data_IF_434160202301
#
_entry.id   IF_434160202301
#
_cell.length_a   1.000
_cell.length_b   1.000
_cell.length_c   1.000
_cell.angle_alpha   90.00
_cell.angle_beta   90.00
_cell.angle_gamma   90.00
#
_symmetry.space_group_name_H-M   'P 1'
#
loop_
_entity.id
_entity.type
_entity.pdbx_description
1 polymer ?
#
# COMPACT_ATOMS: atom_id res chain seq x y z
N UNK A 1 -11.00 -56.23 -16.45
CA UNK A 1 -12.42 -56.91 -17.14
C UNK A 1 -12.89 -55.14 -17.56
N UNK A 2 -12.06 -54.40 -17.90
CA UNK A 2 -11.87 -53.14 -17.28
C UNK A 2 -11.71 -52.25 -19.09
N UNK A 3 -12.05 -52.26 -20.13
CA UNK A 3 -12.04 -51.58 -21.09
C UNK A 3 -13.28 -50.63 -21.71
N UNK A 4 -14.97 -50.99 -21.56
CA UNK A 4 -16.29 -50.64 -21.35
C UNK A 4 -16.05 -49.42 -20.97
N UNK A 5 -15.82 -49.15 -19.89
CA UNK A 5 -15.74 -47.59 -19.00
C UNK A 5 -15.34 -46.51 -19.69
N UNK A 6 -14.36 -46.46 -20.72
CA UNK A 6 -13.80 -45.54 -21.20
C UNK A 6 -14.69 -44.66 -22.24
N UNK A 7 -15.75 -45.04 -22.92
CA UNK A 7 -16.80 -44.73 -23.70
C UNK A 7 -18.01 -44.06 -23.28
N UNK A 8 -18.06 -42.89 -23.61
CA UNK A 8 -19.03 -41.52 -23.24
C UNK A 8 -20.41 -42.22 -23.45
N UNK A 9 -21.16 -42.19 -21.84
CA UNK A 9 -22.82 -42.31 -22.16
C UNK A 9 -23.27 -42.06 -23.07
N UNK A 10 -22.93 -40.62 -23.72
CA UNK A 10 -23.20 -40.19 -25.02
C UNK A 10 -23.05 -40.84 -26.66
N UNK A 11 -21.64 -41.51 -26.43
CA UNK A 11 -21.59 -42.31 -27.69
C UNK A 11 -21.89 -43.59 -27.79
N UNK A 12 -22.22 -44.39 -26.23
CA UNK A 12 -23.03 -45.75 -25.97
C UNK A 12 -24.80 -45.42 -26.36
N UNK A 13 -25.02 -44.88 -26.29
CA UNK A 13 -26.40 -44.13 -26.39
C UNK A 13 -26.52 -44.23 -27.46
N UNK A 14 -25.91 -43.24 -28.69
CA UNK A 14 -25.86 -43.16 -29.86
C UNK A 14 -25.76 -44.46 -31.03
N UNK A 15 -24.86 -45.19 -29.78
CA UNK A 15 -24.79 -46.71 -30.67
C UNK A 15 -25.72 -48.01 -30.51
N UNK A 16 -26.19 -47.76 -29.92
CA UNK A 16 -27.54 -48.67 -28.81
C UNK A 16 -28.87 -47.86 -30.11
N UNK A 17 -28.29 -46.77 -30.03
CA UNK A 17 -29.54 -46.29 -30.92
C UNK A 17 -29.76 -46.56 -32.69
N UNK A 18 -28.52 -46.45 -32.57
CA UNK A 18 -28.12 -47.16 -34.70
C UNK A 18 -28.35 -48.49 -34.09
N UNK A 19 -28.00 -49.24 -33.37
CA UNK A 19 -28.21 -50.82 -33.39
C UNK A 19 -29.90 -51.31 -33.54
N UNK A 20 -30.73 -50.47 -32.68
CA UNK A 20 -32.30 -50.58 -32.73
C UNK A 20 -32.85 -50.21 -34.44
N UNK A 21 -32.17 -48.98 -34.95
CA UNK A 21 -32.53 -48.56 -36.05
C UNK A 21 -32.38 -49.64 -37.20
N UNK A 22 -30.78 -50.27 -37.31
CA UNK A 22 -30.55 -51.54 -37.98
C UNK A 22 -31.56 -52.67 -37.85
N UNK A 23 -31.86 -52.74 -36.50
CA UNK A 23 -32.74 -54.16 -36.29
C UNK A 23 -33.87 -53.95 -37.21
N UNK A 24 -34.34 -52.82 -36.53
CA UNK A 24 -35.81 -52.49 -36.91
C UNK A 24 -36.02 -52.79 -38.71
N UNK A 25 -34.96 -52.20 -39.05
CA UNK A 25 -34.77 -51.99 -41.03
C UNK A 25 -34.66 -53.39 -41.53
N UNK A 26 -33.71 -54.50 -40.30
CA UNK A 26 -33.89 -55.97 -41.12
C UNK A 26 -34.86 -56.54 -40.72
N UNK A 27 -35.96 -55.98 -39.61
CA UNK A 27 -37.22 -56.87 -39.31
C UNK A 27 -38.16 -56.52 -40.44
N UNK A 28 -38.41 -55.18 -40.58
CA UNK A 28 -39.07 -54.67 -41.78
C UNK A 28 -39.18 -55.36 -43.06
N UNK A 29 -37.42 -55.48 -43.52
CA UNK A 29 -37.43 -56.47 -44.54
C UNK A 29 -37.52 -58.25 -44.14
N UNK A 30 -37.37 -58.74 -43.35
CA UNK A 30 -37.66 -59.94 -43.16
C UNK A 30 -39.28 -60.75 -43.50
N UNK A 31 -39.53 -59.09 -42.94
CA UNK A 31 -41.61 -59.27 -42.84
C UNK A 31 -42.24 -59.19 -44.22
N UNK A 32 -41.00 -58.33 -45.01
CA UNK A 32 -41.43 -57.92 -46.32
C UNK A 32 -41.66 -58.95 -47.28
N UNK A 33 -40.64 -59.87 -46.67
CA UNK A 33 -39.84 -61.11 -47.75
C UNK A 33 -40.76 -62.24 -47.64
N UNK A 34 -41.38 -62.32 -46.31
CA UNK A 34 -42.09 -63.68 -45.63
C UNK A 34 -43.27 -63.04 -45.97
N UNK A 35 -44.63 -62.15 -45.94
CA UNK A 35 -45.50 -61.40 -46.30
C UNK A 35 -45.34 -61.29 -48.14
N UNK A 36 -44.40 -61.63 -49.24
CA UNK A 36 -44.23 -61.91 -50.64
C UNK A 36 -44.36 -63.09 -50.86
N UNK A 37 -43.91 -64.01 -50.03
CA UNK A 37 -43.86 -65.77 -50.10
C UNK A 37 -44.98 -66.22 -49.84
N UNK A 38 -46.20 -65.97 -49.63
CA UNK A 38 -47.40 -66.24 -49.90
C UNK A 38 -47.83 -67.10 -51.44
N UNK A 39 -46.95 -67.75 -52.02
CA UNK A 39 -47.69 -68.57 -52.84
C UNK A 39 -46.69 -69.85 -53.08
N UNK A 40 -47.02 -70.88 -52.45
CA UNK A 40 -46.50 -72.20 -52.29
C UNK A 40 -46.10 -72.99 -53.60
N UNK A 41 -44.63 -72.00 -54.20
CA UNK A 41 -44.35 -72.78 -55.06
C UNK A 41 -42.52 -73.22 -54.60
N UNK A 42 -42.70 -74.48 -54.68
CA UNK A 42 -41.22 -74.69 -54.25
C UNK A 42 -40.24 -74.18 -55.42
N UNK A 43 -38.98 -73.35 -54.09
CA UNK A 43 -37.22 -74.09 -54.56
C UNK A 43 -37.07 -73.43 -54.08
N UNK A 44 -36.16 -74.81 -53.35
CA UNK A 44 -34.84 -74.73 -52.34
C UNK A 44 -33.52 -74.37 -52.81
N UNK A 45 -33.46 -72.86 -52.75
CA UNK A 45 -32.05 -72.13 -52.87
C UNK A 45 -31.87 -70.91 -52.58
N UNK A 46 -32.06 -69.90 -52.11
CA UNK A 46 -31.55 -69.07 -51.51
C UNK A 46 -30.90 -68.82 -49.86
N UNK A 47 -29.91 -69.24 -49.51
CA UNK A 47 -29.78 -68.91 -48.25
C UNK A 47 -29.01 -67.55 -48.22
N UNK A 48 -30.00 -66.59 -47.47
CA UNK A 48 -29.96 -65.77 -46.62
C UNK A 48 -30.34 -65.93 -45.97
N UNK A 49 -29.01 -65.60 -45.07
CA UNK A 49 -29.22 -65.60 -43.41
C UNK A 49 -30.26 -64.68 -42.72
N UNK A 50 -31.85 -65.08 -43.23
CA UNK A 50 -32.37 -64.17 -42.58
C UNK A 50 -32.90 -65.04 -40.71
N UNK A 51 -32.49 -64.17 -40.28
CA UNK A 51 -32.51 -64.24 -38.58
C UNK A 51 -34.22 -64.50 -38.63
N UNK A 52 -34.52 -65.40 -38.06
CA UNK A 52 -35.64 -65.73 -37.58
C UNK A 52 -36.48 -64.19 -37.32
N UNK A 53 -37.77 -63.90 -37.09
CA UNK A 53 -38.79 -62.52 -36.91
C UNK A 53 -38.56 -62.84 -35.27
N UNK A 54 -38.97 -64.05 -34.89
CA UNK A 54 -38.67 -64.27 -33.08
C UNK A 54 -37.20 -63.94 -32.63
N UNK A 55 -36.48 -64.16 -33.31
CA UNK A 55 -34.80 -64.10 -32.61
C UNK A 55 -35.07 -62.50 -32.71
N UNK A 56 -35.12 -62.01 -33.80
CA UNK A 56 -35.12 -60.45 -34.36
C UNK A 56 -35.95 -59.63 -33.25
N UNK A 57 -36.90 -60.04 -32.95
CA UNK A 57 -37.69 -59.32 -31.75
C UNK A 57 -37.47 -59.70 -30.03
N UNK A 58 -36.95 -60.64 -30.37
CA UNK A 58 -35.90 -61.31 -28.83
C UNK A 58 -34.48 -60.02 -28.69
N UNK A 59 -34.07 -59.83 -29.61
CA UNK A 59 -32.89 -58.83 -29.73
C UNK A 59 -33.39 -57.51 -29.85
N UNK A 60 -34.55 -56.89 -30.44
CA UNK A 60 -34.86 -55.40 -30.59
C UNK A 60 -35.05 -55.65 -28.83
N UNK A 61 -36.00 -56.53 -28.27
CA UNK A 61 -36.34 -56.36 -26.68
C UNK A 61 -35.34 -56.05 -25.83
N UNK A 62 -34.36 -56.92 -25.71
CA UNK A 62 -32.72 -56.81 -25.16
C UNK A 62 -32.15 -55.34 -25.36
N UNK A 63 -31.98 -55.16 -26.90
CA UNK A 63 -31.27 -53.61 -26.67
C UNK A 63 -32.15 -52.62 -26.13
N UNK A 64 -33.49 -52.22 -26.29
CA UNK A 64 -34.88 -51.62 -26.14
C UNK A 64 -34.36 -51.49 -24.38
N UNK A 65 -34.05 -52.63 -23.81
CA UNK A 65 -34.09 -52.97 -22.33
C UNK A 65 -32.51 -52.41 -21.76
N UNK A 66 -31.51 -52.73 -22.70
CA UNK A 66 -29.94 -51.89 -22.41
C UNK A 66 -30.25 -50.15 -22.75
N UNK A 67 -31.12 -49.84 -23.63
CA UNK A 67 -31.23 -48.67 -23.92
C UNK A 67 -32.15 -48.08 -22.61
N UNK A 68 -32.71 -48.41 -22.24
CA UNK A 68 -33.78 -48.05 -20.97
C UNK A 68 -32.50 -47.74 -19.78
N UNK A 69 -31.97 -48.87 -19.40
CA UNK A 69 -31.06 -48.72 -18.22
C UNK A 69 -29.93 -48.00 -18.47
N UNK A 70 -29.40 -47.76 -19.75
CA UNK A 70 -28.37 -46.18 -20.10
C UNK A 70 -29.13 -44.84 -19.75
N UNK A 71 -30.15 -45.28 -20.14
CA UNK A 71 -31.28 -43.82 -20.22
C UNK A 71 -31.61 -43.26 -18.74
N UNK A 72 -31.20 -44.16 -17.31
CA UNK A 72 -30.99 -43.79 -16.33
C UNK A 72 -30.02 -43.53 -16.06
N UNK A 73 -28.65 -43.92 -16.08
CA UNK A 73 -27.87 -43.86 -16.02
C UNK A 73 -27.28 -42.10 -16.64
N UNK A 74 -27.64 -42.00 -17.19
CA UNK A 74 -27.79 -40.99 -18.01
C UNK A 74 -28.26 -39.82 -17.19
N UNK A 75 -29.89 -40.22 -16.62
CA UNK A 75 -30.46 -38.80 -16.11
C UNK A 75 -29.69 -39.14 -14.48
N UNK A 76 -29.05 -39.65 -13.81
CA UNK A 76 -28.36 -39.67 -12.78
C UNK A 76 -27.25 -38.66 -12.74
N UNK A 77 -26.35 -39.32 -13.96
CA UNK A 77 -25.30 -38.23 -14.37
C UNK A 77 -25.78 -36.80 -14.90
N UNK A 78 -26.86 -36.59 -14.85
CA UNK A 78 -27.42 -35.29 -15.65
C UNK A 78 -27.47 -34.51 -13.95
N UNK A 79 -28.30 -35.54 -12.96
CA UNK A 79 -29.06 -34.73 -12.13
C UNK A 79 -27.67 -34.04 -11.17
N UNK A 80 -26.50 -35.62 -10.86
CA UNK A 80 -25.18 -35.08 -10.18
C UNK A 80 -24.30 -33.80 -11.30
N UNK A 81 -24.15 -34.04 -11.98
CA UNK A 81 -23.55 -32.82 -12.88
C UNK A 81 -24.41 -31.52 -12.48
N UNK A 82 -25.68 -31.32 -12.57
CA UNK A 82 -26.24 -29.97 -11.87
C UNK A 82 -25.88 -29.80 -10.60
N UNK A 83 -25.64 -30.50 -9.55
CA UNK A 83 -25.14 -30.09 -8.60
C UNK A 83 -24.02 -30.14 -8.35
N UNK A 84 -22.64 -30.67 -9.26
CA UNK A 84 -21.39 -30.01 -9.22
C UNK A 84 -21.42 -28.80 -9.71
N UNK A 85 -22.54 -28.13 -10.69
CA UNK A 85 -22.54 -26.78 -11.34
C UNK A 85 -22.80 -25.67 -10.35
N UNK A 86 -24.14 -25.87 -9.41
CA UNK A 86 -24.32 -25.62 -7.84
C UNK A 86 -23.39 -25.12 -7.13
N UNK A 87 -22.26 -25.91 -7.09
CA UNK A 87 -21.77 -26.42 -5.75
C UNK A 87 -20.03 -25.34 -6.42
N UNK A 88 -19.92 -25.30 -7.57
CA UNK A 88 -19.02 -24.64 -8.56
C UNK A 88 -19.53 -23.40 -8.37
N UNK A 89 -20.87 -23.01 -8.65
CA UNK A 89 -21.06 -21.37 -8.53
C UNK A 89 -20.79 -20.75 -7.30
N UNK A 90 -21.33 -21.96 -5.87
CA UNK A 90 -21.00 -21.03 -4.73
C UNK A 90 -19.44 -21.15 -4.14
N UNK A 91 -18.65 -21.96 -4.86
CA UNK A 91 -17.17 -21.75 -4.77
C UNK A 91 -16.32 -20.60 -5.14
N UNK A 92 -17.28 -20.67 -6.56
CA UNK A 92 -16.65 -19.09 -7.19
C UNK A 92 -17.17 -17.83 -6.23
N UNK A 93 -18.15 -17.95 -5.66
CA UNK A 93 -18.41 -16.72 -5.21
C UNK A 93 -18.26 -16.37 -3.79
N UNK A 94 -17.70 -17.63 -3.11
CA UNK A 94 -17.21 -17.51 -1.69
C UNK A 94 -15.41 -17.02 -2.36
N UNK A 95 -15.08 -17.73 -3.20
CA UNK A 95 -13.39 -16.85 -3.55
C UNK A 95 -13.40 -15.60 -3.97
N UNK A 96 -15.01 -14.87 -4.57
CA UNK A 96 -14.84 -13.63 -5.04
C UNK A 96 -14.65 -13.03 -3.54
N UNK A 97 -15.25 -13.25 -2.44
CA UNK A 97 -15.74 -12.78 -1.00
C UNK A 97 -14.37 -13.16 -0.27
N UNK A 98 -13.34 -13.98 -0.49
CA UNK A 98 -12.02 -14.47 0.08
C UNK A 98 -10.86 -13.44 -0.52
N UNK A 99 -11.24 -13.38 -1.76
CA UNK A 99 -9.83 -11.73 -2.80
C UNK A 99 -10.80 -10.97 -1.89
N UNK A 100 -12.15 -10.03 -1.86
CA UNK A 100 -12.13 -9.18 -1.46
C UNK A 100 -11.67 -8.56 0.12
N UNK A 101 -11.90 -9.50 1.22
CA UNK A 101 -11.57 -9.60 1.69
C UNK A 101 -9.71 -8.93 1.91
N UNK A 102 -9.15 -10.69 1.11
CA UNK A 102 -7.79 -10.68 1.08
C UNK A 102 -7.09 -8.78 0.60
N UNK A 103 -7.70 -7.94 -0.13
CA UNK A 103 -7.78 -6.79 -0.54
C UNK A 103 -7.27 -5.50 0.38
N UNK A 104 -8.75 -6.10 1.42
CA UNK A 104 -8.64 -4.87 2.06
C UNK A 104 -7.61 -5.34 2.93
N UNK A 105 -7.59 -6.56 3.59
CA UNK A 105 -6.26 -6.77 4.36
C UNK A 105 -5.15 -6.28 4.01
N UNK A 106 -4.90 -5.96 3.35
CA UNK A 106 -3.39 -5.62 2.00
C UNK A 106 -3.51 -4.10 2.67
N UNK A 107 -4.79 -3.49 2.49
CA UNK A 107 -5.22 -2.17 2.57
C UNK A 107 -4.71 -1.63 3.72
N UNK A 108 -5.68 -2.78 4.68
CA UNK A 108 -5.37 -2.11 6.36
C UNK A 108 -3.71 -1.92 6.78
N UNK A 109 -3.16 -3.28 6.31
CA UNK A 109 -2.10 -3.37 6.65
C UNK A 109 -1.09 -2.27 5.69
N UNK A 110 -0.96 -1.91 4.78
CA UNK A 110 -0.38 -0.58 4.12
C UNK A 110 -0.80 1.15 4.84
N UNK A 111 -1.62 0.81 5.42
CA UNK A 111 -2.40 1.93 6.13
C UNK A 111 -1.59 1.97 7.45
N UNK A 112 -1.24 0.78 8.12
CA UNK A 112 -1.28 0.64 9.72
C UNK A 112 0.65 0.59 9.34
N UNK A 113 1.00 0.29 8.58
CA UNK A 113 2.53 0.30 8.32
C UNK A 113 3.39 1.88 8.28
N UNK A 114 2.24 2.75 7.40
CA UNK A 114 2.39 4.44 7.41
C UNK A 114 1.89 5.03 8.23
N UNK A 115 0.90 4.95 9.22
CA UNK A 115 0.62 5.11 10.25
C UNK A 115 1.68 4.70 11.56
N UNK A 116 1.99 3.71 11.83
CA UNK A 116 3.26 3.32 12.48
C UNK A 116 4.43 3.80 12.23
N UNK A 117 4.94 4.12 10.85
CA UNK A 117 6.24 4.78 10.20
C UNK A 117 6.02 6.58 10.46
N UNK A 118 4.92 6.95 10.71
CA UNK A 118 4.20 8.34 10.96
C UNK A 118 4.47 8.51 12.51
N UNK A 119 4.09 7.61 13.42
CA UNK A 119 3.85 7.92 14.92
C UNK A 119 5.40 7.55 15.77
N UNK A 120 6.48 6.97 14.75
CA UNK A 120 7.83 6.29 15.33
C UNK A 120 8.19 7.77 15.31
N UNK A 121 8.29 8.41 13.50
CA UNK A 121 8.91 9.52 13.39
C UNK A 121 8.72 10.60 14.78
N UNK A 122 7.34 10.53 14.89
CA UNK A 122 6.60 11.86 15.88
C UNK A 122 7.07 11.46 17.01
N UNK A 123 7.19 10.05 17.71
CA UNK A 123 8.36 10.00 18.90
C UNK A 123 9.69 10.39 19.26
N UNK A 124 10.19 10.36 18.42
CA UNK A 124 11.98 10.49 18.17
C UNK A 124 12.14 12.13 17.97
N UNK A 125 10.57 12.74 17.61
CA UNK A 125 10.67 14.19 17.58
C UNK A 125 10.45 14.73 19.16
N UNK A 126 9.56 14.09 19.42
CA UNK A 126 9.38 14.20 21.06
C UNK A 126 10.70 13.75 21.74
N UNK A 127 11.12 12.84 21.83
CA UNK A 127 12.77 12.36 22.70
C UNK A 127 13.41 13.92 22.42
N UNK A 128 13.50 14.30 20.85
CA UNK A 128 14.50 15.65 20.53
C UNK A 128 14.15 16.95 21.42
N UNK A 129 12.70 17.41 21.47
CA UNK A 129 11.71 18.03 21.93
C UNK A 129 12.56 18.03 23.46
N UNK A 130 11.62 16.68 24.31
CA UNK A 130 12.48 16.89 25.67
C UNK A 130 13.92 16.51 26.11
N UNK A 131 14.70 16.16 25.67
CA UNK A 131 15.97 16.45 25.85
C UNK A 131 16.50 18.02 25.56
N UNK A 132 15.63 18.42 24.85
CA UNK A 132 16.11 20.21 24.40
C UNK A 132 15.55 20.60 25.03
N UNK A 133 14.38 20.32 26.48
CA UNK A 133 13.03 21.25 27.05
C UNK A 133 13.61 22.69 27.85
N UNK A 134 13.31 23.89 27.88
CA UNK A 134 13.60 24.80 27.90
C UNK A 134 12.72 25.17 29.08
N UNK A 135 13.12 25.64 30.22
CA UNK A 135 11.91 26.21 31.40
C UNK A 135 11.13 27.22 30.55
N UNK A 136 10.02 27.65 30.52
CA UNK A 136 8.80 28.70 30.60
C UNK A 136 9.57 30.11 30.82
N UNK A 137 10.19 30.17 31.96
CA UNK A 137 11.01 31.23 32.96
C UNK A 137 12.03 31.65 32.21
N UNK A 138 12.55 30.54 31.58
CA UNK A 138 14.43 30.92 30.78
C UNK A 138 13.48 32.29 29.86
N UNK A 139 12.30 31.47 29.24
CA UNK A 139 11.78 31.61 27.53
C UNK A 139 11.37 33.13 27.89
N UNK A 140 10.73 33.37 28.81
CA UNK A 140 10.10 34.54 29.46
C UNK A 140 11.05 36.16 29.45
N UNK A 141 12.00 35.32 30.80
CA UNK A 141 13.02 35.90 31.06
C UNK A 141 13.95 36.48 29.64
N UNK A 142 14.62 35.91 28.73
CA UNK A 142 15.47 36.27 27.27
C UNK A 142 14.64 36.83 26.54
N UNK A 143 12.80 36.94 26.52
CA UNK A 143 12.51 37.25 25.60
C UNK A 143 12.05 39.08 26.25
N UNK A 144 11.87 39.11 27.35
CA UNK A 144 11.88 40.53 28.56
C UNK A 144 13.09 40.87 27.72
N UNK A 145 14.60 40.25 28.15
CA UNK A 145 15.70 40.85 28.14
C UNK A 145 15.89 41.25 26.26
N UNK A 146 15.48 40.66 25.38
CA UNK A 146 15.51 40.98 23.98
C UNK A 146 14.66 42.22 23.90
N UNK A 147 13.43 42.29 24.19
CA UNK A 147 12.44 43.36 24.35
C UNK A 147 12.76 44.36 24.79
N UNK A 148 13.54 44.42 26.19
CA UNK A 148 14.36 45.69 26.48
C UNK A 148 15.67 46.67 25.79
N UNK A 149 16.67 45.80 26.13
CA UNK A 149 17.76 44.94 25.62
C UNK A 149 17.55 45.93 24.00
N UNK A 150 18.53 46.88 23.51
CA UNK A 150 18.11 47.54 22.10
C UNK A 150 17.48 46.17 20.79
N UNK A 151 16.53 46.99 19.84
CA UNK A 151 15.63 46.38 19.52
C UNK A 151 16.41 45.46 18.52
N UNK A 152 15.85 44.16 18.43
CA UNK A 152 15.95 42.54 17.67
C UNK A 152 15.89 43.49 16.37
N UNK A 153 15.39 44.43 15.18
CA UNK A 153 15.07 45.17 14.29
C UNK A 153 15.50 46.99 14.53
N UNK A 154 16.08 47.17 13.37
CA UNK A 154 16.23 48.31 13.17
C UNK A 154 14.47 49.23 13.25
N UNK A 155 13.84 50.25 14.35
CA UNK A 155 12.41 50.64 13.45
C UNK A 155 12.49 51.37 12.23
N UNK A 156 11.29 51.72 11.39
CA UNK A 156 11.13 52.34 10.27
C UNK A 156 11.76 54.24 10.34
N UNK A 157 11.58 54.50 11.88
CA UNK A 157 12.21 55.62 12.24
C UNK A 157 13.36 56.02 12.28
N UNK A 158 14.14 55.01 12.65
CA UNK A 158 15.77 55.01 13.23
C UNK A 158 16.59 55.93 12.86
N UNK A 159 17.11 56.48 13.67
CA UNK A 159 18.09 57.60 12.94
C UNK A 159 19.34 57.40 13.77
N UNK A 160 20.35 58.09 13.44
CA UNK A 160 22.04 58.16 14.05
C UNK A 160 21.48 58.80 15.58
N UNK A 161 21.48 57.78 16.92
CA UNK A 161 21.51 58.47 17.46
C UNK A 161 20.31 58.11 18.70
N UNK A 162 19.24 57.22 18.08
CA UNK A 162 18.18 56.63 18.58
C UNK A 162 18.80 54.93 19.07
N UNK A 163 18.19 54.97 20.35
CA UNK A 163 18.58 53.76 21.18
C UNK A 163 18.55 52.46 20.80
N UNK A 164 17.16 52.19 20.10
CA UNK A 164 16.57 51.45 19.62
C UNK A 164 17.46 50.44 18.37
N UNK A 165 18.82 50.12 18.28
CA UNK A 165 19.84 49.43 17.54
C UNK A 165 19.88 48.47 17.53
N UNK A 166 19.69 47.81 16.40
CA UNK A 166 19.86 46.30 16.29
C UNK A 166 21.68 45.75 16.33
N UNK A 167 22.41 46.72 16.57
CA UNK A 167 23.40 46.19 16.68
C UNK A 167 24.71 47.06 17.56
N UNK A 168 25.66 46.38 18.61
CA UNK A 168 27.07 47.19 19.44
C UNK A 168 27.25 48.39 18.49
N UNK A 169 27.34 49.08 19.21
CA UNK A 169 28.40 50.50 19.07
C UNK A 169 29.94 50.13 18.86
N UNK A 170 30.46 50.78 17.90
CA UNK A 170 32.43 50.73 18.22
C UNK A 170 32.44 51.11 19.77
N UNK A 171 32.21 51.93 20.18
CA UNK A 171 32.25 52.55 21.99
C UNK A 171 31.87 50.78 22.56
N UNK A 172 30.98 50.36 22.26
CA UNK A 172 30.26 49.29 23.33
C UNK A 172 31.44 47.85 23.36
N UNK A 173 31.58 47.98 21.54
CA UNK A 173 32.79 47.20 21.59
C UNK A 173 34.09 47.01 21.69
N UNK A 174 34.90 48.13 21.81
CA UNK A 174 36.32 49.02 22.65
C UNK A 174 36.11 48.81 23.89
N UNK A 175 34.81 48.78 24.94
CA UNK A 175 34.92 48.59 26.22
C UNK A 175 34.52 47.61 26.82
N UNK A 176 34.48 46.77 25.97
CA UNK A 176 34.09 44.86 26.08
C UNK A 176 35.43 44.28 26.29
N UNK A 177 35.09 43.47 27.15
CA UNK A 177 36.39 42.36 27.53
C UNK A 177 37.66 41.72 26.63
N UNK A 178 36.95 41.83 24.64
CA UNK A 178 38.02 41.22 24.27
C UNK A 178 38.80 42.87 23.75
N UNK A 179 38.04 44.45 23.62
CA UNK A 179 38.72 45.37 23.74
C UNK A 179 39.61 45.88 24.70
N UNK A 180 39.54 45.30 25.80
CA UNK A 180 40.03 45.92 27.23
C UNK A 180 40.97 44.68 27.22
N UNK A 181 41.07 43.42 26.67
CA UNK A 181 42.07 42.52 26.73
C UNK A 181 43.16 42.81 25.45
N UNK A 182 42.82 43.51 24.46
CA UNK A 182 43.94 44.01 23.35
C UNK A 182 44.54 45.25 23.61
N UNK A 183 43.89 45.95 24.80
CA UNK A 183 44.63 46.75 25.02
C UNK A 183 45.84 46.66 26.53
N UNK A 184 45.30 45.82 27.54
CA UNK A 184 46.33 45.15 28.18
C UNK A 184 48.30 44.79 27.45
N UNK A 185 47.99 44.55 26.19
CA UNK A 185 49.30 43.98 25.51
C UNK A 185 49.85 45.14 24.98
N UNK A 186 49.51 46.53 25.42
CA UNK A 186 49.94 47.54 24.62
C UNK A 186 50.40 48.79 25.29
N UNK A 187 49.70 48.89 26.55
CA UNK A 187 50.26 50.41 27.22
C UNK A 187 49.77 50.16 28.85
N UNK A 188 51.13 49.92 29.52
CA UNK A 188 50.97 50.40 31.00
C UNK A 188 51.26 51.78 31.65
N UNK A 189 51.36 52.73 30.62
CA UNK A 189 51.64 54.09 30.77
C UNK A 189 50.47 54.81 30.32
N UNK A 190 49.91 54.87 30.81
CA UNK A 190 48.60 56.00 31.15
C UNK A 190 47.44 55.55 31.62
N UNK A 191 47.29 55.42 32.98
CA UNK A 191 46.87 55.68 33.86
C UNK A 191 45.37 57.04 33.99
N UNK A 192 44.44 57.03 32.63
CA UNK A 192 43.05 57.96 32.83
C UNK A 192 41.96 57.46 31.87
N UNK A 193 42.35 56.41 30.62
CA UNK A 193 41.17 55.97 30.10
C UNK A 193 40.86 54.67 30.70
N UNK A 194 39.84 54.46 31.57
CA UNK A 194 38.88 54.01 31.92
C UNK A 194 37.69 54.30 31.12
N UNK A 195 37.12 54.21 29.66
CA UNK A 195 36.38 54.23 29.21
C UNK A 195 34.91 53.53 29.60
N UNK A 196 34.58 54.41 30.61
CA UNK A 196 33.22 53.47 31.13
C UNK A 196 32.34 53.58 30.39
N UNK A 197 31.75 52.21 30.44
CA UNK A 197 30.83 52.12 29.49
C UNK A 197 29.64 52.84 29.25
N UNK A 198 28.94 53.66 28.35
CA UNK A 198 28.31 54.32 28.30
C UNK A 198 26.79 53.94 29.04
N UNK A 199 26.42 54.67 30.00
CA UNK A 199 25.04 54.63 30.51
C UNK A 199 24.43 53.85 29.97
N UNK A 200 24.16 52.32 30.39
CA UNK A 200 23.42 51.43 29.21
C UNK A 200 21.62 51.84 28.99
N UNK A 201 21.39 52.88 28.47
CA UNK A 201 20.24 52.67 28.14
C UNK A 201 19.06 51.87 27.51
N UNK A 202 18.35 51.39 28.53
CA UNK A 202 18.05 49.94 28.37
C UNK A 202 18.51 48.56 28.92
N UNK A 203 19.30 48.98 30.33
CA UNK A 203 19.82 47.50 31.19
C UNK A 203 19.27 48.03 32.72
N UNK A 204 17.91 48.67 33.04
CA UNK A 204 17.65 48.99 34.18
C UNK A 204 17.85 47.68 35.30
N UNK A 205 18.86 47.49 35.22
CA UNK A 205 19.17 46.12 36.66
C UNK A 205 19.85 44.89 35.72
N UNK A 206 20.57 44.62 34.60
CA UNK A 206 21.40 43.97 34.37
C UNK A 206 22.88 44.04 34.85
N UNK A 207 23.14 43.77 35.98
CA UNK A 207 24.47 43.18 36.45
C UNK A 207 24.82 42.31 35.72
N UNK A 208 25.75 42.05 34.58
CA UNK A 208 26.21 40.97 34.77
C UNK A 208 27.16 40.54 35.79
N UNK A 209 27.51 39.58 36.59
CA UNK A 209 27.82 39.12 37.50
C UNK A 209 29.90 39.58 37.10
N UNK A 210 30.08 40.84 38.00
CA UNK A 210 31.59 40.69 37.89
C UNK A 210 32.23 39.64 38.29
N UNK A 211 33.21 38.51 37.78
CA UNK A 211 33.86 38.07 37.60
C UNK A 211 35.20 38.60 38.42
N UNK A 212 35.36 39.20 39.71
CA UNK A 212 35.92 39.54 40.28
C UNK A 212 37.35 38.16 40.09
N UNK A 213 38.00 38.46 39.36
CA UNK A 213 40.00 37.76 39.91
C UNK A 213 39.93 36.60 39.93
N UNK A 214 39.49 35.18 39.24
CA UNK A 214 40.31 34.11 39.20
C UNK A 214 41.68 34.34 39.37
N UNK A 215 41.90 33.95 41.06
CA UNK A 215 43.85 33.93 41.27
C UNK A 215 44.67 33.46 40.28
N UNK A 216 45.37 33.89 39.43
CA UNK A 216 46.14 33.35 38.29
C UNK A 216 47.08 32.41 39.55
N UNK A 217 46.86 31.29 39.87
CA UNK A 217 48.37 30.15 40.17
C UNK A 217 47.49 28.95 39.08
N UNK A 218 48.50 28.62 38.22
CA UNK A 218 48.73 28.00 37.03
C UNK A 218 48.06 26.70 36.87
N UNK A 219 47.04 26.53 36.24
CA UNK A 219 46.96 25.46 35.78
C UNK A 219 46.90 25.43 33.81
N UNK A 220 47.88 24.80 33.11
CA UNK A 220 47.77 25.04 32.07
C UNK A 220 46.55 23.52 31.52
N UNK A 221 45.17 24.32 31.08
CA UNK A 221 44.21 23.01 30.18
C UNK A 221 43.92 23.36 28.91
N UNK A 222 45.17 23.45 27.92
CA UNK A 222 44.75 22.98 26.72
C UNK A 222 42.98 23.35 26.44
N UNK A 223 43.19 24.25 25.42
CA UNK A 223 41.78 24.28 24.66
C UNK A 223 41.91 23.59 23.36
N UNK A 224 41.55 22.20 23.20
CA UNK A 224 41.50 21.74 22.19
C UNK A 224 39.95 21.57 21.19
N UNK A 225 40.28 22.67 20.71
CA UNK A 225 39.34 22.31 19.08
C UNK A 225 38.76 21.37 19.17
N UNK A 226 37.17 21.21 19.54
CA UNK A 226 36.44 20.11 18.62
C UNK A 226 36.47 20.55 17.16
N UNK A 227 36.83 19.63 16.41
CA UNK A 227 36.83 19.61 15.34
C UNK A 227 35.89 18.51 14.94
N UNK A 228 34.04 18.75 15.09
CA UNK A 228 33.43 17.86 15.15
C UNK A 228 33.47 17.69 13.23
N UNK A 229 33.32 16.58 12.69
CA UNK A 229 33.24 15.91 11.50
C UNK A 229 31.86 16.74 10.65
N UNK A 230 32.29 17.57 9.69
CA UNK A 230 31.57 17.67 8.41
C UNK A 230 30.63 16.78 7.81
N UNK A 231 29.51 16.14 8.43
CA UNK A 231 28.75 14.91 8.29
C UNK A 231 28.25 15.84 6.85
N UNK A 232 28.26 15.69 5.46
CA UNK A 232 27.52 16.33 4.58
C UNK A 232 25.91 15.73 4.66
N UNK A 233 25.19 16.50 5.21
CA UNK A 233 23.50 16.57 5.47
C UNK A 233 22.50 16.67 3.63
N UNK A 234 22.42 16.09 2.89
CA UNK A 234 22.03 15.90 1.71
C UNK A 234 20.71 16.17 2.34
N UNK A 235 20.43 17.67 1.85
CA UNK A 235 19.18 18.08 1.86
C UNK A 235 18.62 17.77 0.63
N UNK A 236 17.51 16.84 0.81
CA UNK A 236 16.75 16.50 -0.19
C UNK A 236 15.71 17.70 -0.47
N UNK A 237 15.51 18.24 -1.53
CA UNK A 237 15.19 19.38 -2.17
C UNK A 237 13.84 18.82 -2.59
N UNK A 238 12.57 19.24 -1.19
CA UNK A 238 11.23 18.50 -1.84
C UNK A 238 10.64 19.39 -3.43
N UNK A 239 10.67 18.79 -4.34
CA UNK A 239 9.60 19.00 -4.93
C UNK A 239 8.81 19.34 -4.94
N UNK A 240 7.74 20.68 -5.29
CA UNK A 240 6.27 20.76 -5.06
C UNK A 240 5.71 20.32 -6.60
N UNK A 241 5.19 19.11 -6.07
CA UNK A 241 4.29 18.24 -7.13
C UNK A 241 2.71 19.01 -7.32
N UNK A 242 2.84 20.09 -7.93
CA UNK A 242 2.06 20.81 -8.82
C UNK A 242 1.22 20.13 -9.62
N UNK A 243 0.07 19.43 -8.55
CA UNK A 243 -1.10 18.11 -9.30
C UNK A 243 -2.69 19.93 -9.24
N UNK A 244 -1.94 20.67 -10.15
CA UNK A 244 -3.92 21.10 -11.15
C UNK A 244 -4.81 20.18 -11.33
N UNK A 245 -5.51 19.82 -10.40
CA UNK A 245 -7.36 19.73 -11.06
C UNK A 245 -7.25 20.02 -11.89
N UNK A 246 -7.97 18.55 -12.68
CA UNK A 246 -8.76 18.68 -14.19
C UNK A 246 -10.38 18.50 -13.88
N UNK A 247 -10.68 19.87 -13.63
CA UNK A 247 -12.24 20.05 -13.32
C UNK A 247 -13.06 19.95 -14.76
N UNK A 248 -13.52 18.44 -15.33
CA UNK A 248 -14.23 18.48 -16.32
C UNK A 248 -15.75 19.01 -16.06
N UNK A 249 -16.73 19.95 -15.47
CA UNK A 249 -18.21 20.61 -15.24
C UNK A 249 -18.87 19.99 -16.77
N UNK A 250 -19.45 18.83 -16.76
CA UNK A 250 -20.77 18.72 -17.53
C UNK A 250 -21.45 18.47 -17.36
N UNK A 251 -22.21 20.09 -17.04
CA UNK A 251 -23.52 19.80 -16.71
C UNK A 251 -24.83 19.54 -17.98
N UNK A 252 -24.92 18.62 -18.47
CA UNK A 252 -26.08 17.82 -18.81
C UNK A 252 -27.38 18.66 -18.46
N UNK A 253 -28.20 19.42 -18.69
CA UNK A 253 -29.39 19.98 -18.49
C UNK A 253 -30.69 18.73 -18.80
N UNK A 254 -31.27 18.47 -17.85
CA UNK A 254 -32.41 17.93 -17.61
C UNK A 254 -33.33 17.68 -15.89
N UNK A 255 -34.27 19.02 -16.14
CA UNK A 255 -35.50 18.99 -16.42
C UNK A 255 -36.54 20.47 -15.75
#
# INVERSE_FOLDING_TARGET
MDQESDVSTKKRLLSLVNDVDLITRQLFDTLSVQSSQGRPGKDESKTTISMDVGQLTDILLQKNNDLVELMCVARLQQELQQKIEKIRDEILVQDQAISFLQKHLKSAEDLLAKSLYQAKAKLKSFDKANSGSVFSEDVIKYAHKISASCSTAAPLNWSPGDPRRPYPQDIEMRCGWLGQLNNLGQNAMDSDSSLKPPVQFGTDGIQFPSFTSFDTQGNQQDLTLMNEAKAHEDVEVMSSDSSTSDSSDSSFGND
#
